data_IF_084966036404
#
_entry.id   IF_084966036404
#
_cell.length_a   1.000
_cell.length_b   1.000
_cell.length_c   1.000
_cell.angle_alpha   90.00
_cell.angle_beta   90.00
_cell.angle_gamma   90.00
#
_symmetry.space_group_name_H-M   'P 1'
#
loop_
_entity.id
_entity.type
_entity.pdbx_description
1 polymer ?
#
# COMPACT_ATOMS: atom_id res chain seq x y z
N UNK A 1 17.09 -3.28 4.11
CA UNK A 1 15.79 -2.90 5.24
C UNK A 1 14.55 -3.52 5.25
N UNK A 2 14.27 -3.77 6.40
CA UNK A 2 12.74 -4.80 6.48
C UNK A 2 11.42 -3.69 6.84
N UNK A 3 10.38 -4.04 6.81
CA UNK A 3 9.56 -2.92 6.09
C UNK A 3 7.92 -3.58 7.18
N UNK A 4 8.06 -3.15 8.08
CA UNK A 4 6.72 -3.85 8.98
C UNK A 4 5.21 -3.47 8.61
N UNK A 5 4.46 -3.63 7.68
CA UNK A 5 3.14 -2.98 7.80
C UNK A 5 2.11 -3.53 8.93
N UNK A 6 1.40 -1.93 9.33
CA UNK A 6 0.75 -1.79 10.59
C UNK A 6 -0.93 -2.04 9.70
N UNK A 7 -1.59 -2.89 9.88
CA UNK A 7 -3.24 -2.58 9.27
C UNK A 7 -3.95 -2.74 10.49
N UNK A 8 -4.98 -1.68 10.64
CA UNK A 8 -5.93 -2.26 11.86
C UNK A 8 -6.42 -2.91 11.70
N UNK A 9 -6.84 -3.44 12.56
CA UNK A 9 -8.02 -4.51 13.25
C UNK A 9 -9.40 -4.20 12.86
N UNK A 10 -9.68 -4.53 11.83
CA UNK A 10 -11.26 -4.60 11.70
C UNK A 10 -12.06 -4.84 12.19
N UNK A 11 -12.47 -4.32 13.65
CA UNK A 11 -13.70 -4.22 14.72
C UNK A 11 -14.37 -3.46 14.17
N UNK A 12 -15.17 -4.81 13.06
CA UNK A 12 -16.37 -4.67 12.13
C UNK A 12 -17.00 -3.23 12.63
N UNK A 13 -17.41 -2.60 11.15
CA UNK A 13 -18.22 -1.76 10.43
C UNK A 13 -18.39 -0.46 11.06
N UNK A 14 -18.62 -0.15 12.51
CA UNK A 14 -18.75 0.49 13.38
C UNK A 14 -17.83 1.86 13.09
N UNK A 15 -16.72 1.56 12.47
CA UNK A 15 -16.09 2.73 12.36
C UNK A 15 -16.87 3.64 11.16
N UNK A 16 -17.51 3.16 10.18
CA UNK A 16 -17.72 3.92 9.14
C UNK A 16 -18.97 4.46 9.17
N UNK A 17 -19.70 4.54 10.44
CA UNK A 17 -20.90 5.78 10.84
C UNK A 17 -20.48 6.90 11.84
N UNK A 18 -18.91 6.39 12.64
CA UNK A 18 -18.55 7.82 13.02
C UNK A 18 -17.20 8.31 12.36
N UNK A 19 -17.07 7.95 11.58
CA UNK A 19 -16.35 8.29 10.20
C UNK A 19 -16.34 9.83 9.30
N UNK A 20 -18.06 9.92 9.04
CA UNK A 20 -18.40 10.98 8.82
C UNK A 20 -18.19 12.41 9.40
N UNK A 21 -18.36 12.30 10.34
CA UNK A 21 -18.46 13.66 11.38
C UNK A 21 -16.81 14.14 12.32
N UNK A 22 -16.02 13.45 12.38
CA UNK A 22 -14.86 13.61 13.15
C UNK A 22 -13.47 14.06 12.26
N UNK A 23 -13.61 13.93 10.83
CA UNK A 23 -12.48 14.80 10.20
C UNK A 23 -12.47 14.97 8.78
N UNK A 24 -12.85 16.38 8.86
CA UNK A 24 -13.07 17.09 7.28
C UNK A 24 -11.43 17.06 6.61
N UNK A 25 -10.38 16.33 6.96
CA UNK A 25 -9.48 16.27 6.36
C UNK A 25 -9.44 15.02 5.33
N UNK A 26 -8.63 15.29 4.02
CA UNK A 26 -8.89 14.28 3.39
C UNK A 26 -7.68 13.27 3.52
N UNK A 27 -8.23 11.94 3.46
CA UNK A 27 -6.48 10.96 3.70
C UNK A 27 -5.44 11.05 2.39
N UNK A 28 -4.54 11.01 2.80
CA UNK A 28 -3.17 10.64 1.85
C UNK A 28 -4.25 9.74 0.61
N UNK A 29 -4.40 8.65 0.75
CA UNK A 29 -5.26 7.73 -0.16
C UNK A 29 -6.28 8.37 -1.04
N UNK A 30 -6.78 9.52 -0.58
CA UNK A 30 -7.88 10.32 -1.60
C UNK A 30 -7.44 11.33 -2.01
N UNK A 31 -5.69 11.88 -1.85
CA UNK A 31 -5.48 13.12 -2.39
C UNK A 31 -4.50 12.10 -3.26
N UNK A 32 -4.18 13.16 -4.99
CA UNK A 32 -3.85 12.78 -5.99
C UNK A 32 -2.69 12.98 -5.53
N UNK A 33 -1.24 12.29 -6.21
CA UNK A 33 -0.07 12.78 -6.39
C UNK A 33 0.44 14.00 -6.89
N UNK A 34 -0.26 14.75 -7.96
CA UNK A 34 -0.30 15.59 -8.82
C UNK A 34 -0.55 16.87 -7.70
N UNK A 35 -1.30 16.93 -6.56
CA UNK A 35 -1.65 17.80 -5.83
C UNK A 35 -1.32 18.48 -4.78
N UNK A 36 -0.40 17.32 -4.43
CA UNK A 36 0.26 17.45 -3.18
C UNK A 36 2.08 17.50 -3.44
N UNK A 37 2.78 18.56 -2.75
CA UNK A 37 4.35 19.15 -2.87
C UNK A 37 4.31 18.29 -1.64
N UNK A 38 5.75 18.08 -2.42
CA UNK A 38 6.90 16.72 -1.24
C UNK A 38 6.46 17.12 0.38
N UNK A 39 6.65 18.31 0.66
CA UNK A 39 6.75 18.75 2.10
C UNK A 39 5.52 18.46 2.78
N UNK A 40 4.35 18.13 2.16
CA UNK A 40 2.99 18.09 3.27
C UNK A 40 3.13 16.62 3.16
N UNK A 41 3.54 15.55 2.13
CA UNK A 41 3.34 14.10 2.17
C UNK A 41 3.72 14.01 3.78
N UNK A 42 5.07 14.09 3.90
CA UNK A 42 5.99 14.40 5.56
C UNK A 42 5.19 14.63 6.33
N UNK A 43 4.02 15.45 6.40
CA UNK A 43 3.44 15.89 7.75
C UNK A 43 2.28 14.76 7.82
N UNK A 44 1.47 14.37 6.69
CA UNK A 44 0.42 13.21 6.39
C UNK A 44 1.36 11.90 6.86
N UNK A 45 2.92 11.39 6.69
CA UNK A 45 2.78 10.42 6.76
C UNK A 45 3.28 10.42 8.63
N UNK A 46 3.96 11.28 8.74
CA UNK A 46 4.18 11.11 10.53
C UNK A 46 3.04 11.34 11.15
N UNK A 47 2.11 11.79 10.95
CA UNK A 47 1.05 11.98 11.35
C UNK A 47 0.34 10.65 11.32
N UNK A 48 0.44 9.79 10.51
CA UNK A 48 0.10 8.48 10.81
C UNK A 48 0.82 7.51 11.77
N UNK A 49 1.94 7.66 11.79
CA UNK A 49 3.34 6.78 12.96
C UNK A 49 3.05 7.12 14.00
N UNK A 50 2.58 7.90 14.55
CA UNK A 50 2.47 8.47 16.15
C UNK A 50 0.53 7.84 15.84
N UNK A 51 0.40 6.42 16.47
CA UNK A 51 -0.26 5.83 16.38
C UNK A 51 -1.30 6.10 17.91
N UNK A 52 -2.37 6.03 17.71
CA UNK A 52 -3.67 6.17 18.56
C UNK A 52 -2.84 5.09 19.46
N UNK A 53 -3.42 4.74 20.78
CA UNK A 53 -2.74 4.12 22.35
C UNK A 53 -3.50 3.19 21.73
N UNK A 54 -5.06 2.86 21.58
CA UNK A 54 -6.39 1.84 21.52
C UNK A 54 -6.02 1.30 20.31
N UNK A 55 -5.46 1.62 19.22
CA UNK A 55 -5.51 0.72 18.33
C UNK A 55 -4.78 -0.70 18.18
N UNK A 56 -6.00 -1.68 17.56
CA UNK A 56 -4.98 -2.94 17.49
C UNK A 56 -5.00 -3.14 16.07
N UNK A 57 -3.27 -3.52 15.72
CA UNK A 57 -3.02 -3.74 14.37
C UNK A 57 -2.22 -5.28 14.15
N UNK A 58 -2.84 -5.57 13.09
CA UNK A 58 -2.05 -6.99 12.54
C UNK A 58 -0.89 -6.11 11.90
N UNK A 59 0.47 -7.04 11.82
CA UNK A 59 1.61 -7.00 11.37
C UNK A 59 1.97 -7.83 10.18
N UNK A 60 2.53 -7.43 9.17
CA UNK A 60 2.73 -7.90 8.13
C UNK A 60 4.29 -7.58 7.54
N UNK A 61 5.25 -8.58 7.63
CA UNK A 61 6.43 -8.46 7.56
C UNK A 61 7.10 -8.33 6.03
N UNK A 62 7.86 -7.21 5.34
CA UNK A 62 8.85 -8.19 4.27
C UNK A 62 10.28 -8.07 4.58
N UNK A 63 10.85 -8.59 4.84
CA UNK A 63 12.53 -8.92 5.05
C UNK A 63 12.93 -8.32 3.31
N UNK A 64 14.01 -7.49 4.01
CA UNK A 64 14.98 -7.30 2.74
C UNK A 64 14.02 -6.75 1.28
N UNK A 65 13.23 -5.30 1.88
CA UNK A 65 12.68 -4.48 0.80
C UNK A 65 13.09 -4.23 -0.37
N UNK A 66 14.44 -4.35 -0.61
CA UNK A 66 15.17 -4.14 -1.92
C UNK A 66 15.55 -4.99 -2.87
N UNK A 67 14.53 -6.61 -2.76
CA UNK A 67 15.07 -7.43 -3.39
C UNK A 67 13.30 -7.39 -4.22
N UNK A 68 12.33 -6.71 -3.86
CA UNK A 68 11.26 -6.44 -4.65
C UNK A 68 11.93 -5.59 -6.04
N UNK A 69 13.17 -4.90 -5.61
CA UNK A 69 13.38 -4.01 -6.89
C UNK A 69 12.23 -2.78 -7.62
N UNK A 70 11.59 -2.11 -6.82
CA UNK A 70 10.72 -1.11 -6.47
C UNK A 70 10.99 0.11 -5.91
N UNK A 71 11.30 1.41 -6.26
CA UNK A 71 11.63 2.26 -5.45
C UNK A 71 9.92 3.48 -4.62
N UNK A 72 9.79 2.76 -3.80
CA UNK A 72 8.83 3.31 -3.28
C UNK A 72 9.15 4.82 -2.18
N UNK A 73 8.41 6.20 -2.88
CA UNK A 73 8.44 7.40 -1.99
C UNK A 73 8.20 7.51 -0.79
N UNK A 74 7.28 6.68 -0.35
CA UNK A 74 7.21 6.68 1.27
C UNK A 74 8.43 5.91 1.87
N UNK A 75 8.51 5.17 1.65
CA UNK A 75 10.03 4.48 2.46
C UNK A 75 11.34 5.33 2.35
N UNK A 76 11.72 6.12 1.12
CA UNK A 76 12.63 7.07 0.99
C UNK A 76 12.60 7.82 2.00
N UNK A 77 11.97 8.81 2.56
CA UNK A 77 11.39 9.47 3.67
C UNK A 77 11.73 8.61 4.90
N UNK A 78 11.61 7.82 5.06
CA UNK A 78 12.12 6.91 6.29
C UNK A 78 13.52 6.31 6.68
N UNK A 79 14.07 6.83 5.31
CA UNK A 79 15.40 6.10 5.29
C UNK A 79 16.66 6.63 5.97
N UNK A 80 16.23 7.44 6.83
CA UNK A 80 17.15 7.98 8.35
C UNK A 80 16.78 7.68 9.17
N UNK A 81 16.01 6.67 9.51
CA UNK A 81 15.58 6.34 10.86
C UNK A 81 15.72 4.33 10.74
N UNK A 82 17.20 4.53 10.79
CA UNK A 82 18.21 3.27 11.50
C UNK A 82 17.01 1.99 12.27
N UNK A 83 16.23 1.44 12.16
CA UNK A 83 15.45 0.23 12.82
C UNK A 83 14.71 -0.46 11.35
N UNK A 84 13.93 -1.12 11.73
CA UNK A 84 12.73 -1.98 10.25
C UNK A 84 11.67 -0.36 9.98
N UNK A 85 11.39 -0.16 9.27
CA UNK A 85 10.60 0.76 8.78
C UNK A 85 9.09 0.18 9.30
N UNK A 86 8.47 1.01 10.26
CA UNK A 86 7.12 0.59 10.40
C UNK A 86 5.91 1.92 9.42
N UNK A 87 5.12 1.08 9.07
CA UNK A 87 4.24 1.96 8.45
C UNK A 87 2.51 1.65 8.89
N UNK A 88 1.77 2.33 9.20
CA UNK A 88 0.35 2.83 9.34
C UNK A 88 -0.07 2.62 8.79
N UNK A 89 -1.19 2.19 7.87
CA UNK A 89 -2.07 1.89 6.49
C UNK A 89 -3.03 2.81 7.41
N UNK A 90 -3.75 3.54 6.41
CA UNK A 90 -4.78 3.93 6.64
C UNK A 90 -6.14 3.50 6.93
N UNK A 91 -6.91 3.70 8.20
CA UNK A 91 -8.26 3.34 8.44
C UNK A 91 -9.39 2.58 7.66
N UNK A 92 -9.27 3.09 6.05
CA UNK A 92 -10.06 3.06 4.87
C UNK A 92 -9.36 1.89 3.93
N UNK A 93 -7.82 1.50 4.18
CA UNK A 93 -7.29 0.13 3.78
C UNK A 93 -8.09 -0.80 4.67
N UNK A 94 -8.46 -1.43 3.32
CA UNK A 94 -9.31 -2.88 4.06
C UNK A 94 -8.00 -4.12 3.87
N UNK A 95 -7.96 -4.71 5.22
CA UNK A 95 -7.37 -5.95 5.11
C UNK A 95 -7.54 -7.19 3.90
N UNK A 96 -8.19 -7.09 3.59
CA UNK A 96 -8.65 -7.88 2.65
C UNK A 96 -7.92 -7.35 0.83
N UNK A 97 -8.04 -5.99 0.72
CA UNK A 97 -7.25 -5.71 -0.15
C UNK A 97 -5.86 -5.30 -0.08
N UNK A 98 -4.92 -5.04 1.30
CA UNK A 98 -3.75 -4.74 1.58
C UNK A 98 -3.34 -6.75 1.09
N UNK A 99 -3.87 -7.17 1.38
CA UNK A 99 -3.29 -8.86 1.52
C UNK A 99 -3.22 -9.31 -0.16
N UNK A 100 -3.79 -9.11 -1.09
CA UNK A 100 -3.71 -8.57 -2.27
C UNK A 100 -2.37 -8.18 -2.46
N UNK A 101 -2.08 -7.25 -2.31
CA UNK A 101 -0.79 -6.15 -2.44
C UNK A 101 -0.13 -7.04 -1.81
N UNK A 102 0.01 -7.06 -0.79
CA UNK A 102 1.00 -7.88 0.07
C UNK A 102 1.40 -9.26 -0.86
N UNK A 103 0.47 -10.47 -1.15
CA UNK A 103 1.23 -11.38 -1.97
C UNK A 103 1.65 -11.00 -3.15
N UNK A 104 1.44 -9.83 -3.80
CA UNK A 104 2.18 -9.41 -4.89
C UNK A 104 3.63 -9.17 -4.65
N UNK A 105 4.08 -8.01 -3.22
CA UNK A 105 5.41 -7.93 -3.41
C UNK A 105 6.10 -9.05 -2.74
N UNK A 106 5.39 -9.94 -2.48
CA UNK A 106 6.69 -11.45 -2.00
C UNK A 106 6.59 -12.38 -3.20
N UNK A 107 5.91 -12.18 -3.87
CA UNK A 107 5.79 -12.83 -5.26
C UNK A 107 7.17 -12.29 -5.98
N UNK A 108 7.61 -11.59 -5.59
CA UNK A 108 8.77 -10.42 -6.47
C UNK A 108 8.62 -10.22 -7.89
N UNK A 109 7.26 -10.04 -8.26
CA UNK A 109 7.29 -9.64 -9.36
C UNK A 109 6.95 -10.81 -10.21
N UNK A 110 6.83 -11.77 -9.41
CA UNK A 110 6.38 -12.86 -10.95
C UNK A 110 4.78 -13.07 -11.72
N UNK A 111 4.88 -13.93 -12.24
CA UNK A 111 3.78 -13.85 -13.22
C UNK A 111 2.85 -14.26 -12.06
N UNK A 112 1.45 -13.88 -11.50
CA UNK A 112 0.32 -14.50 -10.87
C UNK A 112 -0.38 -14.58 -11.89
N UNK A 113 -1.02 -15.99 -12.48
CA UNK A 113 -1.79 -16.58 -13.49
C UNK A 113 -2.77 -16.38 -13.07
N UNK A 114 -3.17 -16.52 -11.34
CA UNK A 114 -4.72 -16.43 -11.03
C UNK A 114 -5.53 -15.08 -10.86
N UNK A 115 -4.97 -14.17 -11.60
CA UNK A 115 -5.94 -12.93 -11.66
C UNK A 115 -6.87 -12.18 -12.05
N UNK A 116 -7.75 -11.60 -11.07
CA UNK A 116 -9.06 -11.32 -11.18
C UNK A 116 -8.80 -9.47 -11.73
N UNK A 117 -9.93 -8.56 -12.68
CA UNK A 117 -9.80 -7.42 -12.31
C UNK A 117 -9.71 -7.19 -10.84
N UNK A 118 -10.42 -7.66 -10.25
CA UNK A 118 -10.38 -6.59 -8.61
C UNK A 118 -8.91 -6.67 -8.11
N UNK A 119 -8.56 -8.29 -8.11
CA UNK A 119 -6.40 -8.03 -7.68
C UNK A 119 -5.95 -7.10 -8.39
N UNK A 120 -6.00 -6.92 -9.87
CA UNK A 120 -5.36 -6.04 -10.43
C UNK A 120 -5.26 -4.67 -10.64
N UNK A 121 -6.49 -4.06 -10.08
CA UNK A 121 -7.08 -2.96 -9.58
C UNK A 121 -6.42 -2.31 -8.20
N UNK A 122 -6.75 -3.57 -7.31
CA UNK A 122 -5.66 -3.19 -6.10
C UNK A 122 -4.37 -2.69 -5.98
N UNK A 123 -4.15 -4.57 -6.83
CA UNK A 123 -2.21 -3.77 -6.91
C UNK A 123 -2.01 -2.33 -7.57
N UNK A 124 -2.75 -1.96 -8.58
CA UNK A 124 -2.24 -0.74 -9.10
C UNK A 124 -2.52 0.78 -8.08
N UNK A 125 -3.91 0.20 -7.43
CA UNK A 125 -3.83 1.09 -6.45
C UNK A 125 -2.92 1.74 -5.65
N UNK A 126 -2.04 -0.07 -4.81
CA UNK A 126 -1.29 0.48 -4.06
C UNK A 126 -0.07 0.94 -4.42
N UNK A 127 0.30 0.37 -5.96
CA UNK A 127 1.46 1.00 -6.41
C UNK A 127 1.75 2.79 -6.52
N UNK A 128 0.36 3.25 -6.21
CA UNK A 128 -0.30 4.09 -6.59
C UNK A 128 -0.28 4.85 -5.15
N UNK A 129 -0.34 4.49 -4.25
CA UNK A 129 -0.71 4.44 -2.26
C UNK A 129 0.59 4.78 -1.98
N UNK A 130 1.49 4.03 -2.19
CA UNK A 130 3.14 3.85 -1.86
C UNK A 130 4.09 4.54 -2.70
N UNK A 131 3.32 5.51 -3.86
CA UNK A 131 4.41 6.38 -4.98
C UNK A 131 5.09 5.76 -5.08
N UNK A 132 5.22 4.75 -5.70
CA UNK A 132 6.06 3.98 -6.74
C UNK A 132 6.79 4.55 -7.65
N UNK A 133 7.53 4.98 -7.53
CA UNK A 133 9.00 6.00 -8.61
C UNK A 133 8.03 5.36 -10.11
N UNK A 134 8.02 6.55 -11.08
CA UNK A 134 8.03 6.46 -12.92
C UNK A 134 8.94 6.08 -12.99
N UNK A 135 9.61 4.91 -12.77
CA UNK A 135 11.18 4.42 -13.90
C UNK A 135 10.87 3.12 -14.45
N UNK A 136 11.73 2.52 -15.44
CA UNK A 136 11.88 1.47 -16.02
C UNK A 136 10.89 0.57 -15.29
N UNK A 137 11.61 0.12 -14.16
CA UNK A 137 11.42 -0.75 -13.33
C UNK A 137 9.94 -1.05 -12.96
N UNK A 138 9.12 -0.24 -12.69
CA UNK A 138 7.73 0.40 -12.65
C UNK A 138 6.96 -0.01 -13.95
N UNK A 139 7.87 0.25 -14.66
CA UNK A 139 6.88 -0.17 -16.46
C UNK A 139 7.42 -1.62 -16.66
N UNK A 140 8.42 -2.15 -16.12
CA UNK A 140 8.58 -3.16 -16.23
C UNK A 140 7.27 -4.29 -15.31
N UNK A 141 7.32 -4.05 -14.02
CA UNK A 141 6.14 -4.39 -13.33
C UNK A 141 4.71 -4.31 -13.61
N UNK A 142 4.40 -3.00 -14.26
CA UNK A 142 2.79 -2.92 -14.49
C UNK A 142 2.47 -3.89 -16.01
N UNK A 143 4.04 -4.48 -17.05
CA UNK A 143 3.88 -5.44 -18.03
C UNK A 143 3.96 -6.39 -17.76
N UNK A 144 3.95 -7.11 -16.56
CA UNK A 144 3.96 -8.01 -15.81
C UNK A 144 2.83 -8.15 -15.22
N UNK A 145 2.44 -7.44 -14.48
CA UNK A 145 1.15 -7.57 -13.89
C UNK A 145 -0.30 -7.25 -15.12
N UNK A 146 0.09 -6.71 -16.54
CA UNK A 146 -0.95 -6.80 -17.19
C UNK A 146 -0.97 -7.76 -18.00
N UNK A 147 -0.04 -8.59 -17.97
CA UNK A 147 0.12 -9.77 -18.58
C UNK A 147 -0.39 -11.17 -17.92
N UNK A 148 -0.12 -11.13 -16.71
CA UNK A 148 -0.80 -11.95 -15.88
C UNK A 148 -2.47 -11.70 -15.77
N UNK A 149 -2.85 -10.43 -16.22
CA UNK A 149 -4.43 -10.27 -16.01
C UNK A 149 -4.80 -11.23 -17.91
N UNK A 150 -3.81 -10.47 -18.58
CA UNK A 150 -4.42 -10.86 -19.80
C UNK A 150 -4.37 -12.93 -20.09
N UNK A 151 -3.79 -13.59 -19.39
CA UNK A 151 -3.59 -14.55 -19.05
C UNK A 151 -4.43 -15.37 -18.55
N UNK A 152 -4.97 -14.78 -17.53
CA UNK A 152 -5.68 -15.68 -16.21
C UNK A 152 -6.99 -15.93 -17.05
N UNK A 153 -7.19 -17.07 -16.59
CA UNK A 153 -8.48 -18.11 -16.96
C UNK A 153 -9.92 -17.54 -15.78
N UNK A 154 -9.23 -16.63 -15.07
CA UNK A 154 -10.52 -16.04 -14.13
C UNK A 154 -11.16 -14.80 -14.61
N UNK A 155 -10.64 -14.38 -15.73
CA UNK A 155 -11.50 -13.13 -16.54
C UNK A 155 -12.08 -13.92 -17.79
N UNK A 156 -12.12 -15.36 -18.18
CA UNK A 156 -12.90 -15.68 -19.63
C UNK A 156 -14.03 -16.47 -18.96
N UNK A 157 -14.55 -16.48 -17.68
CA UNK A 157 -15.58 -16.98 -17.27
C UNK A 157 -16.74 -15.88 -16.68
#
# INVERSE_FOLDING_TARGET
MNVVFNILNDTKETICKLMYEEFSTKCLCQIKRDVLNERNDSIYLEKRAIGNVNWQYDKYTIKNIERIGLEFGVFERFKDISANIEIFLCKHIMKADFLVFYEYLISYNFPVYRMTIEKFYTIMYFLEYFRVKHDNKLRNVIKIIWYSLVKSEEINN
#
